data_IF_203120580501
#
_entry.id   IF_203120580501
#
_cell.length_a   1.000
_cell.length_b   1.000
_cell.length_c   1.000
_cell.angle_alpha   90.00
_cell.angle_beta   90.00
_cell.angle_gamma   90.00
#
_symmetry.space_group_name_H-M   'P 1'
#
loop_
_entity.id
_entity.type
_entity.pdbx_description
1 polymer ?
#
# COMPACT_ATOMS: atom_id res chain seq x y z
N UNK A 1 -4.37 15.55 14.61
CA UNK A 1 -5.77 14.44 13.85
C UNK A 1 -4.98 13.45 12.91
N UNK A 2 -5.28 12.14 13.47
CA UNK A 2 -5.07 11.13 12.29
C UNK A 2 -6.57 10.25 11.65
N UNK A 3 -5.90 9.89 10.31
CA UNK A 3 -6.90 9.23 9.76
C UNK A 3 -6.35 7.77 10.06
N UNK A 4 -7.25 6.60 10.38
CA UNK A 4 -7.41 5.49 10.43
C UNK A 4 -8.16 4.83 9.23
N UNK A 5 -7.45 4.62 7.81
CA UNK A 5 -8.17 3.88 6.86
C UNK A 5 -8.44 2.71 6.77
N UNK A 6 -9.32 1.88 6.27
CA UNK A 6 -9.63 0.61 6.26
C UNK A 6 -10.60 0.32 5.71
N UNK A 7 -10.85 -0.83 4.66
CA UNK A 7 -11.91 -1.31 3.97
C UNK A 7 -13.37 -2.47 5.16
N UNK A 8 -13.87 -2.31 4.25
CA UNK A 8 -15.39 -3.30 4.37
C UNK A 8 -14.83 -4.31 4.93
N UNK A 9 -13.68 -5.23 4.68
CA UNK A 9 -12.92 -6.30 5.24
C UNK A 9 -11.89 -6.43 5.96
N UNK A 10 -10.93 -5.32 5.94
CA UNK A 10 -10.16 -5.16 7.09
C UNK A 10 -10.48 -4.71 8.47
N UNK A 11 -11.26 -3.52 8.87
CA UNK A 11 -12.03 -2.97 9.58
C UNK A 11 -12.59 -3.65 11.08
N UNK A 12 -13.20 -4.82 10.62
CA UNK A 12 -13.22 -5.65 11.94
C UNK A 12 -11.79 -6.57 12.21
N UNK A 13 -11.00 -6.60 11.09
CA UNK A 13 -9.76 -7.49 11.32
C UNK A 13 -8.50 -7.11 12.03
N UNK A 14 -8.58 -5.58 11.90
CA UNK A 14 -7.33 -5.05 12.48
C UNK A 14 -7.94 -3.25 12.77
N UNK A 15 -9.01 -2.76 11.66
CA UNK A 15 -9.04 -1.43 11.25
C UNK A 15 -9.45 -0.38 12.41
N UNK A 16 -10.25 -1.34 13.75
CA UNK A 16 -11.36 -0.55 14.60
C UNK A 16 -10.07 -0.83 15.92
N UNK A 17 -9.31 -2.07 16.21
CA UNK A 17 -8.43 -2.09 17.17
C UNK A 17 -6.94 -0.79 16.94
N UNK A 18 -6.92 -0.65 15.63
CA UNK A 18 -5.66 0.29 15.36
C UNK A 18 -6.19 1.45 15.86
N UNK A 19 -7.61 1.84 15.56
CA UNK A 19 -7.85 3.07 15.87
C UNK A 19 -8.18 3.57 17.25
N UNK A 20 -8.53 2.72 17.63
CA UNK A 20 -8.94 2.41 19.33
C UNK A 20 -8.17 2.70 20.10
N UNK A 21 -6.57 1.85 19.99
CA UNK A 21 -5.75 1.68 20.40
C UNK A 21 -4.45 3.60 20.00
N UNK A 22 -4.98 3.85 19.39
CA UNK A 22 -4.63 5.17 18.31
C UNK A 22 -5.20 6.46 19.45
N UNK A 23 -6.32 6.42 19.81
CA UNK A 23 -7.16 7.40 20.37
C UNK A 23 -6.94 7.69 21.56
N UNK A 24 -5.70 6.66 22.27
CA UNK A 24 -5.34 7.12 23.88
C UNK A 24 -4.21 8.06 23.30
N UNK A 25 -3.78 8.40 21.84
CA UNK A 25 -2.75 9.35 21.76
C UNK A 25 -2.84 10.14 20.95
N UNK A 26 -3.86 10.38 20.23
CA UNK A 26 -4.34 11.08 19.14
C UNK A 26 -5.74 11.22 19.00
N UNK A 27 -6.05 12.53 18.51
CA UNK A 27 -7.45 12.51 17.83
C UNK A 27 -7.56 11.48 16.38
N UNK A 28 -8.97 10.88 16.69
CA UNK A 28 -8.20 9.91 15.55
C UNK A 28 -9.79 9.76 14.90
N UNK A 29 -9.36 9.43 13.26
CA UNK A 29 -11.08 9.62 12.55
C UNK A 29 -10.95 8.47 12.01
N UNK A 30 -11.73 7.42 12.04
CA UNK A 30 -11.71 5.72 11.26
C UNK A 30 -12.67 6.30 9.81
N UNK A 31 -12.08 5.79 8.97
CA UNK A 31 -12.46 5.89 7.37
C UNK A 31 -12.48 4.57 6.63
N UNK A 32 -13.46 4.58 6.46
CA UNK A 32 -13.73 2.90 5.78
C UNK A 32 -14.35 3.19 4.15
N UNK A 33 -13.54 2.32 3.78
CA UNK A 33 -13.82 2.44 2.33
C UNK A 33 -14.60 0.77 1.47
N UNK A 34 -15.28 1.02 0.97
CA UNK A 34 -15.51 -0.48 -0.07
C UNK A 34 -14.40 -1.38 0.17
N UNK A 35 -15.28 -2.66 0.74
CA UNK A 35 -13.85 -3.97 -0.14
C UNK A 35 -13.70 -4.31 -0.96
N UNK A 36 -14.01 -3.51 -2.24
CA UNK A 36 -13.68 -3.86 -4.09
C UNK A 36 -13.20 -2.72 -4.35
N UNK A 37 -12.66 -1.82 -3.03
CA UNK A 37 -11.79 -0.68 -3.64
C UNK A 37 -10.26 -1.00 -4.69
N UNK A 38 -10.21 -0.52 -5.69
CA UNK A 38 -9.54 0.23 -6.52
C UNK A 38 -8.27 1.25 -6.18
N UNK A 39 -7.58 0.99 -6.17
CA UNK A 39 -6.15 2.42 -6.31
C UNK A 39 -6.71 2.78 -8.21
N UNK A 40 -7.17 4.22 -8.29
CA UNK A 40 -7.29 4.67 -9.22
C UNK A 40 -7.86 6.33 -9.44
N UNK A 41 -7.89 7.06 -9.92
CA UNK A 41 -7.83 8.61 -9.93
C UNK A 41 -9.08 8.84 -9.08
N UNK A 42 -10.13 8.56 -9.42
CA UNK A 42 -11.69 8.56 -8.48
C UNK A 42 -11.52 8.65 -7.19
N UNK A 43 -10.79 7.16 -6.78
CA UNK A 43 -10.85 6.78 -5.59
C UNK A 43 -9.60 7.38 -4.56
N UNK A 44 -8.27 7.71 -5.24
CA UNK A 44 -7.37 8.67 -4.40
C UNK A 44 -7.64 10.24 -4.47
N UNK A 45 -8.83 10.91 -5.91
CA UNK A 45 -9.52 11.97 -5.43
C UNK A 45 -10.51 12.17 -4.07
N UNK A 46 -11.15 10.83 -3.70
CA UNK A 46 -11.91 10.51 -2.74
C UNK A 46 -10.83 10.56 -1.74
N UNK A 47 -9.89 10.00 -1.46
CA UNK A 47 -9.16 9.45 -0.19
C UNK A 47 -8.63 10.87 0.04
N UNK A 48 -8.13 11.83 -0.64
CA UNK A 48 -7.91 12.94 -0.56
C UNK A 48 -8.35 14.00 0.11
N UNK A 49 -10.08 14.26 -0.46
CA UNK A 49 -10.38 14.67 0.28
C UNK A 49 -11.04 14.41 1.41
N UNK A 50 -11.61 12.90 1.96
CA UNK A 50 -11.98 12.40 3.13
C UNK A 50 -11.08 12.68 3.82
N UNK A 51 -9.38 12.79 3.93
CA UNK A 51 -8.44 12.95 4.97
C UNK A 51 -7.82 14.21 4.74
N UNK A 52 -7.77 15.33 4.04
CA UNK A 52 -7.15 16.77 4.04
C UNK A 52 -7.01 17.40 5.37
N UNK A 53 -8.15 17.03 6.02
CA UNK A 53 -7.99 17.98 7.16
C UNK A 53 -6.40 17.00 8.39
N UNK A 54 -6.82 15.84 8.04
CA UNK A 54 -6.12 14.82 8.68
C UNK A 54 -4.18 15.26 8.99
N UNK A 55 -3.81 14.86 9.74
CA UNK A 55 -2.32 15.57 9.75
C UNK A 55 -1.25 14.13 9.25
N UNK A 56 -2.01 13.23 9.30
CA UNK A 56 -1.21 11.67 8.44
C UNK A 56 -2.22 10.61 8.79
N UNK A 57 -2.19 9.61 7.53
CA UNK A 57 -2.88 8.35 7.99
C UNK A 57 -2.29 7.18 7.96
N UNK A 58 -2.74 6.38 9.04
CA UNK A 58 -2.64 5.20 8.89
C UNK A 58 -3.67 4.24 8.39
N UNK A 59 -2.85 3.34 7.20
CA UNK A 59 -3.67 2.34 6.20
C UNK A 59 -3.80 1.23 7.37
N UNK A 60 -4.87 0.42 7.08
CA UNK A 60 -5.14 -0.68 7.80
C UNK A 60 -5.73 -2.02 6.76
N UNK A 61 -4.76 -2.45 5.90
CA UNK A 61 -5.26 -3.07 4.60
C UNK A 61 -4.16 -3.99 3.53
N UNK A 62 -4.77 -4.10 2.91
CA UNK A 62 -4.22 -4.85 1.84
C UNK A 62 -3.40 -3.78 0.53
N UNK A 63 -3.11 -4.83 -0.65
CA UNK A 63 -2.62 -3.83 -1.65
C UNK A 63 -3.14 -2.92 -2.24
N UNK A 64 -4.00 -2.96 -2.97
CA UNK A 64 -5.14 -1.66 -3.59
C UNK A 64 -5.06 0.21 -2.39
N UNK A 65 -5.82 -0.77 -1.17
CA UNK A 65 -6.12 0.50 -0.30
C UNK A 65 -4.43 0.95 0.55
N UNK A 66 -3.61 0.50 0.43
CA UNK A 66 -2.94 0.52 0.74
C UNK A 66 -2.11 1.70 -0.41
N UNK A 67 -1.79 1.10 -1.51
CA UNK A 67 -1.46 2.09 -2.79
C UNK A 67 -2.14 3.45 -3.02
N UNK A 68 -3.26 3.03 -2.88
CA UNK A 68 -4.81 4.87 -2.56
C UNK A 68 -4.19 5.81 -1.97
N UNK A 69 -3.91 5.46 -0.13
CA UNK A 69 -3.38 5.84 0.81
C UNK A 69 -1.78 6.36 0.40
N UNK A 70 -1.30 5.45 0.01
CA UNK A 70 0.56 6.21 -0.57
C UNK A 70 0.38 6.86 -1.35
N UNK A 71 -0.70 7.13 -2.54
CA UNK A 71 -0.38 7.94 -3.53
C UNK A 71 -1.02 9.45 -3.22
N UNK A 72 -2.03 9.05 -2.56
CA UNK A 72 -2.67 10.00 -2.22
C UNK A 72 -1.82 10.97 -0.84
N UNK A 73 -1.41 10.34 0.01
CA UNK A 73 -0.45 11.21 0.81
C UNK A 73 0.66 11.86 0.37
N UNK A 74 1.10 11.05 -1.07
CA UNK A 74 2.51 11.76 -1.72
C UNK A 74 1.87 12.54 -2.13
N UNK A 75 0.89 13.25 -2.84
CA UNK A 75 0.68 14.09 -3.51
C UNK A 75 0.33 15.39 -2.81
N UNK A 76 -0.18 15.25 -1.49
CA UNK A 76 -0.39 16.05 -0.75
C UNK A 76 0.51 16.44 0.49
N UNK A 77 1.78 15.61 0.27
CA UNK A 77 3.06 15.79 0.95
C UNK A 77 2.85 15.33 2.63
N UNK A 78 1.89 14.56 2.84
CA UNK A 78 1.48 13.89 4.13
C UNK A 78 2.24 12.64 4.30
N UNK A 79 2.54 12.08 5.48
CA UNK A 79 3.19 11.28 6.22
C UNK A 79 2.07 9.77 6.27
N UNK A 80 2.94 8.88 6.32
CA UNK A 80 1.36 7.68 6.36
C UNK A 80 2.33 6.16 7.19
N UNK A 81 1.59 5.52 7.51
CA UNK A 81 1.96 4.35 8.41
C UNK A 81 1.40 3.22 6.87
N UNK A 82 1.78 2.31 7.38
CA UNK A 82 1.13 0.75 6.92
C UNK A 82 1.26 -0.51 7.64
N UNK A 83 -0.72 -0.47 7.98
CA UNK A 83 -0.85 -1.95 8.89
C UNK A 83 -0.99 -2.77 7.80
N UNK A 84 -0.53 -3.81 7.51
CA UNK A 84 -0.67 -4.82 6.27
C UNK A 84 -0.86 -6.27 6.99
N UNK A 85 -2.86 -5.85 6.70
CA UNK A 85 -3.68 -7.10 6.72
C UNK A 85 -3.19 -8.55 6.26
N UNK A 86 -2.65 -8.28 5.23
CA UNK A 86 -2.42 -10.09 4.47
C UNK A 86 -1.34 -9.77 4.05
N UNK A 87 -0.47 -10.71 3.14
CA UNK A 87 0.78 -11.37 2.55
C UNK A 87 0.81 -11.23 0.97
N UNK A 88 0.19 -10.19 0.71
CA UNK A 88 -0.46 -9.97 -0.52
C UNK A 88 0.22 -9.48 -2.12
N UNK A 89 1.06 -8.93 -1.34
CA UNK A 89 2.03 -8.11 -2.29
C UNK A 89 3.76 -7.75 -1.36
N UNK A 90 4.80 -7.26 -2.36
CA UNK A 90 6.27 -6.98 -1.60
C UNK A 90 5.93 -5.90 -1.88
N UNK A 91 5.14 -4.85 -2.25
CA UNK A 91 5.02 -3.53 -2.22
C UNK A 91 4.82 -2.70 -1.02
N UNK A 92 4.68 -3.16 0.11
CA UNK A 92 4.25 -2.49 1.34
C UNK A 92 5.03 -1.35 1.31
N UNK A 93 6.58 -1.53 1.54
CA UNK A 93 7.47 -0.81 1.85
C UNK A 93 7.87 -0.14 0.49
N UNK A 94 7.46 -0.25 -1.08
CA UNK A 94 8.19 0.57 -2.17
C UNK A 94 7.74 1.77 -2.20
N UNK A 95 8.41 2.38 -2.63
CA UNK A 95 8.36 4.17 -2.88
C UNK A 95 7.34 4.69 -4.27
N UNK A 96 6.81 3.36 -5.08
CA UNK A 96 6.13 3.49 -5.71
C UNK A 96 4.87 2.65 -5.49
N UNK A 97 3.71 3.15 -6.40
CA UNK A 97 2.22 2.75 -6.15
C UNK A 97 1.33 2.42 -7.50
N UNK A 98 0.84 1.13 -7.60
CA UNK A 98 -0.09 0.85 -8.81
C UNK A 98 -1.07 1.75 -8.39
N UNK A 99 -1.17 2.50 -9.96
CA UNK A 99 -2.45 3.22 -9.70
C UNK A 99 -2.94 3.24 -11.18
N UNK A 100 -4.15 3.05 -11.62
CA UNK A 100 -5.14 2.85 -12.61
C UNK A 100 -5.93 4.66 -13.14
N UNK A 101 -5.43 4.86 -14.16
CA UNK A 101 -5.13 5.87 -14.84
C UNK A 101 -6.55 6.01 -15.47
N UNK A 102 -7.38 7.03 -15.69
CA UNK A 102 -8.88 7.53 -16.43
C UNK A 102 -9.16 6.82 -17.89
N UNK A 103 -7.96 5.94 -18.53
CA UNK A 103 -7.96 5.34 -19.59
C UNK A 103 -8.33 3.84 -19.33
N UNK A 104 -7.99 3.59 -18.16
CA UNK A 104 -8.20 1.94 -17.62
C UNK A 104 -6.84 1.42 -18.24
N UNK A 105 -5.99 2.38 -18.33
CA UNK A 105 -4.07 1.64 -17.69
C UNK A 105 -3.33 1.15 -16.79
N UNK A 106 -3.42 0.33 -16.61
CA UNK A 106 -2.40 0.46 -15.05
C UNK A 106 -1.08 0.47 -15.18
N UNK A 107 -0.42 1.71 -14.40
CA UNK A 107 0.61 1.69 -13.82
C UNK A 107 1.59 2.32 -12.95
N UNK A 108 2.67 2.03 -12.59
CA UNK A 108 3.53 1.58 -11.69
C UNK A 108 4.01 3.94 -11.54
N UNK A 109 3.45 4.35 -10.75
CA UNK A 109 4.07 5.83 -10.31
C UNK A 109 4.79 6.31 -8.94
N UNK A 110 5.60 7.28 -9.42
CA UNK A 110 6.52 7.65 -8.31
C UNK A 110 5.57 8.04 -6.86
N UNK A 111 5.97 7.75 -5.87
CA UNK A 111 5.15 7.49 -4.75
C UNK A 111 6.61 7.95 -3.48
N UNK A 112 6.25 7.56 -2.40
CA UNK A 112 6.76 7.61 -1.21
C UNK A 112 7.15 6.58 -0.40
N UNK A 113 7.48 5.78 0.35
CA UNK A 113 7.55 4.83 1.17
C UNK A 113 7.07 4.97 2.43
N UNK A 114 6.20 4.05 3.13
CA UNK A 114 5.18 4.63 4.73
C UNK A 114 6.62 4.72 5.83
N UNK A 115 6.43 5.73 6.68
CA UNK A 115 6.97 5.73 8.15
C UNK A 115 7.43 4.81 8.78
N UNK A 116 6.56 3.66 9.03
CA UNK A 116 6.88 2.45 9.13
C UNK A 116 5.73 1.18 8.30
N UNK A 117 6.09 0.05 8.01
CA UNK A 117 5.37 -1.15 8.26
C UNK A 117 5.37 -2.16 9.23
N UNK A 118 3.77 -2.29 9.80
CA UNK A 118 3.37 -3.09 10.65
C UNK A 118 2.53 -4.39 10.28
N UNK A 119 3.16 -5.62 10.73
CA UNK A 119 2.42 -6.48 10.54
C UNK A 119 2.04 -7.25 11.58
N UNK A 120 0.66 -7.69 11.46
CA UNK A 120 0.09 -8.65 13.16
C UNK A 120 -0.04 -10.02 12.19
N UNK A 121 1.15 -11.06 12.85
CA UNK A 121 0.73 -12.71 12.07
C UNK A 121 0.06 -13.45 12.76
N UNK A 122 -1.18 -12.79 13.62
CA UNK A 122 -2.53 -13.41 13.63
C UNK A 122 -3.62 -13.19 12.77
N UNK A 123 -3.02 -12.07 12.51
CA UNK A 123 -4.07 -11.40 11.49
C UNK A 123 -3.94 -12.14 10.17
N UNK A 124 -2.61 -12.03 9.72
CA UNK A 124 -2.31 -12.49 8.80
C UNK A 124 -2.46 -13.67 7.99
N UNK A 125 -2.38 -14.76 9.29
CA UNK A 125 -3.22 -16.35 9.38
C UNK A 125 -3.91 -16.07 8.62
N UNK A 126 -4.72 -15.61 9.02
CA UNK A 126 -6.46 -16.17 8.89
C UNK A 126 -7.02 -15.27 7.81
N UNK A 127 -5.52 -14.15 7.03
CA UNK A 127 -6.67 -13.53 5.73
C UNK A 127 -6.66 -14.93 4.92
N UNK A 128 -7.38 -14.11 3.75
CA UNK A 128 -7.93 -15.30 2.93
C UNK A 128 -7.01 -16.29 2.17
N UNK A 129 -6.40 -17.66 1.96
CA UNK A 129 -4.90 -18.02 1.77
C UNK A 129 -4.80 -17.20 0.16
N UNK A 130 -5.59 -17.17 -0.84
CA UNK A 130 -5.41 -16.60 -1.91
C UNK A 130 -4.67 -14.83 -2.10
N UNK A 131 -4.71 -14.32 -0.83
CA UNK A 131 -4.02 -13.42 -1.11
C UNK A 131 -2.61 -13.65 -0.61
N UNK A 132 -2.17 -14.69 0.29
CA UNK A 132 -0.83 -15.31 0.67
C UNK A 132 0.01 -15.84 -0.88
N UNK A 133 -1.30 -16.44 -1.62
CA UNK A 133 -0.72 -16.61 -3.05
C UNK A 133 -0.50 -15.86 -3.69
N UNK A 134 -1.12 -14.89 -4.23
CA UNK A 134 -0.93 -13.08 -4.74
C UNK A 134 0.50 -12.93 -4.43
N UNK A 135 0.52 -12.74 -3.22
CA UNK A 135 1.88 -12.50 -2.97
C UNK A 135 3.09 -12.69 -2.73
N UNK A 136 2.83 -14.29 -2.98
CA UNK A 136 3.72 -15.53 -3.55
C UNK A 136 4.29 -15.23 -4.89
N UNK A 137 3.11 -14.91 -6.02
CA UNK A 137 3.45 -14.67 -7.35
C UNK A 137 4.17 -13.36 -7.41
N UNK A 138 3.53 -12.81 -6.85
CA UNK A 138 4.06 -10.77 -7.11
C UNK A 138 6.03 -11.34 -6.38
N UNK A 139 6.23 -12.18 -5.84
CA UNK A 139 7.66 -12.16 -5.09
C UNK A 139 8.06 -12.99 -5.82
N UNK A 140 7.84 -14.10 -6.84
CA UNK A 140 8.56 -15.38 -7.84
C UNK A 140 8.26 -14.46 -8.82
N UNK A 141 8.34 -13.15 -9.59
CA UNK A 141 8.43 -12.40 -10.74
C UNK A 141 9.78 -11.40 -10.22
N UNK A 142 10.37 -11.44 -9.43
CA UNK A 142 11.18 -10.57 -9.36
C UNK A 142 12.93 -11.45 -9.93
N UNK A 143 13.00 -12.94 -10.31
CA UNK A 143 14.19 -13.19 -10.74
C UNK A 143 14.35 -12.54 -11.89
N UNK A 144 13.31 -12.90 -12.70
CA UNK A 144 12.79 -12.64 -14.64
C UNK A 144 12.71 -11.44 -14.61
N UNK A 145 12.63 -10.37 -13.28
CA UNK A 145 12.47 -8.76 -13.64
C UNK A 145 14.09 -8.19 -13.62
N UNK A 146 14.74 -9.16 -12.19
CA UNK A 146 16.29 -9.24 -12.51
C UNK A 146 16.81 -9.20 -13.83
N UNK A 147 16.59 -10.40 -14.24
CA UNK A 147 17.54 -10.66 -15.92
C UNK A 147 16.89 -10.27 -16.96
N UNK A 148 15.57 -9.36 -17.21
CA UNK A 148 15.52 -8.51 -17.80
C UNK A 148 16.24 -7.04 -17.63
N UNK A 149 16.58 -6.16 -16.23
CA UNK A 149 17.20 -5.42 -15.90
C UNK A 149 18.61 -5.46 -16.23
N UNK A 150 19.13 -6.60 -15.72
CA UNK A 150 20.57 -6.96 -16.71
C UNK A 150 20.56 -6.87 -18.06
N UNK A 151 20.23 -7.43 -18.66
CA UNK A 151 19.61 -7.61 -19.90
C UNK A 151 19.80 -6.39 -20.05
N UNK A 152 19.13 -5.35 -20.33
CA UNK A 152 18.99 -4.09 -20.55
C UNK A 152 20.41 -3.27 -19.76
N UNK A 153 21.07 -3.48 -18.73
CA UNK A 153 22.06 -3.00 -18.77
C UNK A 153 23.06 -3.39 -20.00
N UNK A 154 22.91 -4.52 -20.42
CA UNK A 154 24.13 -5.37 -21.05
C UNK A 154 24.06 -4.93 -22.35
N UNK A 155 22.67 -4.44 -22.96
CA UNK A 155 22.08 -3.87 -24.50
C UNK A 155 22.40 -2.76 -24.64
N UNK A 156 21.72 -1.84 -23.07
CA UNK A 156 21.10 -0.82 -23.56
C UNK A 156 21.93 0.23 -22.77
N UNK A 157 22.73 -0.09 -21.96
CA UNK A 157 23.55 0.50 -20.93
C UNK A 157 23.15 1.29 -19.97
N UNK A 158 21.71 0.78 -19.68
CA UNK A 158 20.70 1.22 -18.53
C UNK A 158 21.54 1.08 -17.23
N UNK A 159 21.44 2.19 -16.58
CA UNK A 159 21.75 1.85 -15.27
C UNK A 159 21.31 0.57 -14.22
N UNK A 160 22.17 -0.34 -13.63
CA UNK A 160 22.13 -1.67 -13.21
C UNK A 160 23.15 -1.45 -11.89
N UNK A 161 22.62 -1.98 -10.55
CA UNK A 161 23.01 -2.11 -9.25
C UNK A 161 22.69 -3.64 -8.89
N UNK A 162 24.29 -4.64 -8.17
CA UNK A 162 24.29 -5.48 -8.23
C UNK A 162 23.30 -5.91 -6.62
N UNK A 163 23.77 -4.68 -5.59
CA UNK A 163 23.03 -4.93 -4.28
C UNK A 163 21.72 -5.77 -3.93
N UNK A 164 20.53 -5.58 -5.49
CA UNK A 164 19.42 -6.18 -4.95
C UNK A 164 19.64 -7.90 -5.01
N UNK A 165 20.80 -8.34 -5.88
CA UNK A 165 21.04 -9.30 -6.02
C UNK A 165 21.80 -10.51 -4.77
N UNK A 166 22.83 -9.85 -3.86
CA UNK A 166 23.27 -10.49 -2.76
C UNK A 166 22.10 -10.32 -1.66
#
# INVERSE_FOLDING_TARGET
KLAVVSDTNTVEAMGRRVAKELSGWADVEEIIFPGNTHCDEPTIALMKDRTRHCDGCVVVGSGSLSDTVKYATFEDGRKYVSFATAGSMNGYGAGTASVTLANGYKTSVSAHAPRAVFVDLGVSAVAPPWLAAAGLGDSLCRPTAQVEWWAAHRLLGTSFAQTPFD
#
